data_IF_406942330410
#
_entry.id   IF_406942330410
#
_cell.length_a   1.000
_cell.length_b   1.000
_cell.length_c   1.000
_cell.angle_alpha   90.00
_cell.angle_beta   90.00
_cell.angle_gamma   90.00
#
_symmetry.space_group_name_H-M   'P 1'
#
loop_
_entity.id
_entity.type
_entity.pdbx_description
1 polymer ?
#
# COMPACT_ATOMS: atom_id res chain seq x y z
N UNK A 1 -8.42 25.44 -2.43
CA UNK A 1 -8.73 24.41 -3.15
C UNK A 1 -8.70 22.67 -1.95
N UNK A 2 -9.13 22.12 -1.65
CA UNK A 2 -8.95 20.77 -1.02
C UNK A 2 -8.10 20.03 -1.04
N UNK A 3 -6.77 19.54 -0.29
CA UNK A 3 -5.82 18.36 -0.76
C UNK A 3 -6.24 17.54 -1.50
N UNK A 4 -5.34 16.21 -1.99
CA UNK A 4 -5.79 15.26 -2.30
C UNK A 4 -6.38 14.07 -1.33
N UNK A 5 -7.62 13.61 -1.52
CA UNK A 5 -7.95 12.66 -0.79
C UNK A 5 -8.30 11.52 -0.76
N UNK A 6 -7.88 11.12 -1.80
CA UNK A 6 -8.23 9.56 -2.67
C UNK A 6 -6.73 8.91 -3.26
N UNK A 7 -6.29 8.11 -3.03
CA UNK A 7 -5.21 7.46 -3.98
C UNK A 7 -6.26 6.41 -4.92
N UNK A 8 -5.67 6.32 -5.95
CA UNK A 8 -6.16 5.06 -6.91
C UNK A 8 -5.13 4.11 -7.88
N UNK A 9 -4.98 3.20 -7.80
CA UNK A 9 -4.48 2.00 -7.55
C UNK A 9 -4.63 1.50 -9.02
N UNK A 10 -4.03 1.41 -9.98
CA UNK A 10 -4.96 0.36 -11.05
C UNK A 10 -3.98 -0.77 -10.73
N UNK A 11 -5.14 -1.66 -10.83
CA UNK A 11 -5.13 -3.58 -10.95
C UNK A 11 -5.53 -4.15 -11.78
N UNK A 12 -4.74 -5.06 -11.69
CA UNK A 12 -5.52 -6.52 -12.80
C UNK A 12 -6.53 -7.25 -12.10
N UNK A 13 -6.50 -7.27 -10.95
CA UNK A 13 -8.06 -7.96 -10.55
C UNK A 13 -8.21 -7.20 -9.18
N UNK A 14 -9.10 -6.31 -9.13
CA UNK A 14 -9.47 -6.19 -7.79
C UNK A 14 -10.04 -6.72 -6.16
N UNK A 15 -10.76 -8.04 -6.84
CA UNK A 15 -10.79 -8.76 -6.03
C UNK A 15 -9.90 -9.52 -5.10
N UNK A 16 -8.68 -9.61 -5.74
CA UNK A 16 -7.18 -10.20 -5.25
C UNK A 16 -6.73 -8.89 -4.62
N UNK A 17 -6.83 -7.59 -4.93
CA UNK A 17 -6.16 -6.73 -4.56
C UNK A 17 -6.99 -6.08 -3.07
N UNK A 18 -8.06 -6.68 -3.24
CA UNK A 18 -9.12 -6.28 -2.01
C UNK A 18 -8.50 -6.64 -1.15
N UNK A 19 -8.47 -8.30 -1.30
CA UNK A 19 -8.62 -9.51 0.03
C UNK A 19 -6.67 -9.08 0.75
N UNK A 20 -6.05 -8.95 -0.21
CA UNK A 20 -4.60 -8.30 -0.19
C UNK A 20 -4.32 -7.09 1.22
N UNK A 21 -5.34 -6.18 0.35
CA UNK A 21 -4.82 -4.72 1.49
C UNK A 21 -6.34 -4.89 2.67
N UNK A 22 -7.39 -5.63 2.65
CA UNK A 22 -8.30 -6.12 3.37
C UNK A 22 -7.11 -6.96 4.86
N UNK A 23 -6.36 -7.51 4.52
CA UNK A 23 -5.70 -8.69 5.66
C UNK A 23 -4.14 -7.57 6.45
N UNK A 24 -3.86 -7.13 5.09
CA UNK A 24 -2.44 -6.24 5.45
C UNK A 24 -3.02 -4.49 6.33
N UNK A 25 -4.15 -4.38 6.07
CA UNK A 25 -4.70 -2.93 6.99
C UNK A 25 -5.29 -3.30 7.59
N UNK A 26 -5.85 -4.48 7.75
CA UNK A 26 -6.87 -5.00 9.00
C UNK A 26 -8.04 -4.41 9.11
N UNK A 27 -8.35 -3.76 7.50
CA UNK A 27 -9.70 -3.40 7.33
C UNK A 27 -10.31 -4.08 6.52
N UNK A 28 -12.02 -3.82 6.53
CA UNK A 28 -13.01 -4.17 5.18
C UNK A 28 -13.44 -3.06 3.85
N UNK A 29 -13.17 -3.65 2.54
CA UNK A 29 -13.72 -2.32 1.99
C UNK A 29 -15.44 -2.16 2.35
N UNK A 30 -15.30 -0.30 1.98
CA UNK A 30 -16.40 0.08 1.96
C UNK A 30 -17.35 0.26 0.51
N UNK A 31 -16.65 -0.63 -0.07
CA UNK A 31 -17.50 -0.25 -1.58
C UNK A 31 -17.10 -1.55 -2.55
N UNK A 32 -17.58 -2.47 -2.63
CA UNK A 32 -16.82 -3.29 -4.05
C UNK A 32 -17.92 -3.61 -5.16
N UNK A 33 -17.37 -3.42 -6.51
CA UNK A 33 -17.41 -4.70 -7.57
C UNK A 33 -16.72 -5.12 -7.95
N UNK A 34 -17.20 -5.76 -9.39
CA UNK A 34 -15.74 -6.54 -9.86
C UNK A 34 -14.89 -5.11 -10.85
N UNK A 35 -15.00 -4.44 -10.58
CA UNK A 35 -14.02 -3.12 -11.30
C UNK A 35 -13.68 -2.19 -10.26
N UNK A 36 -14.33 -2.16 -9.18
CA UNK A 36 -14.05 -1.08 -8.31
C UNK A 36 -14.10 -1.38 -6.93
N UNK A 37 -13.01 -1.43 -5.72
CA UNK A 37 -13.01 -1.62 -4.56
C UNK A 37 -12.55 -0.62 -3.75
N UNK A 38 -13.37 0.16 -3.29
CA UNK A 38 -12.89 1.53 -2.14
C UNK A 38 -12.82 1.18 -0.37
N UNK A 39 -11.01 1.35 0.07
CA UNK A 39 -10.96 1.33 1.79
C UNK A 39 -11.38 2.98 2.19
N UNK A 40 -11.94 3.16 3.20
CA UNK A 40 -11.53 4.32 4.06
C UNK A 40 -10.93 4.28 5.11
N UNK A 41 -9.24 5.04 5.11
CA UNK A 41 -8.63 4.85 5.81
C UNK A 41 -8.73 5.70 7.15
N UNK A 42 -8.55 5.66 8.67
CA UNK A 42 -8.52 6.30 9.61
C UNK A 42 -7.79 7.95 9.08
N UNK A 43 -7.57 7.90 8.26
CA UNK A 43 -6.00 9.25 8.11
C UNK A 43 -7.90 10.21 7.32
N UNK A 44 -8.77 9.89 6.86
CA UNK A 44 -9.82 10.19 6.08
C UNK A 44 -9.43 9.90 4.54
N UNK A 45 -8.39 9.61 3.87
CA UNK A 45 -7.86 9.21 2.85
C UNK A 45 -8.74 8.15 2.16
N UNK A 46 -8.94 7.73 1.07
CA UNK A 46 -9.72 6.73 0.52
C UNK A 46 -8.35 5.76 -0.16
N UNK A 47 -8.98 4.69 -0.41
CA UNK A 47 -7.74 4.28 -1.59
C UNK A 47 -8.79 3.46 -2.44
N UNK A 48 -9.02 3.62 -3.40
CA UNK A 48 -9.65 3.17 -4.45
C UNK A 48 -8.60 1.92 -5.58
N UNK A 49 -9.38 0.80 -5.73
CA UNK A 49 -8.42 -0.11 -6.51
C UNK A 49 -9.49 -0.38 -7.37
N UNK A 50 -9.06 0.11 -8.88
CA UNK A 50 -9.50 0.25 -10.14
C UNK A 50 -9.24 -0.79 -11.27
N UNK A 51 -10.09 -1.49 -11.73
CA UNK A 51 -9.54 -2.52 -12.77
C UNK A 51 -8.45 -1.91 -13.54
N UNK A 52 -7.27 -2.44 -14.09
CA UNK A 52 -6.60 -1.47 -15.10
C UNK A 52 -7.85 -1.73 -16.23
N UNK A 53 -7.82 -2.79 -16.93
CA UNK A 53 -8.72 -2.91 -18.59
C UNK A 53 -9.80 -1.61 -17.82
N UNK A 54 -10.23 -1.47 -17.36
CA UNK A 54 -11.32 -0.45 -17.59
C UNK A 54 -11.12 1.03 -17.07
N UNK A 55 -9.64 1.34 -17.12
CA UNK A 55 -9.28 2.87 -16.47
C UNK A 55 -9.63 3.43 -17.89
N UNK A 56 -9.85 4.72 -17.87
CA UNK A 56 -9.58 5.65 -18.69
C UNK A 56 -9.61 7.40 -18.12
N UNK A 57 -8.54 7.75 -19.25
CA UNK A 57 -8.07 7.39 -20.21
C UNK A 57 -7.42 6.21 -19.92
N UNK A 58 -6.73 5.45 -21.07
CA UNK A 58 -5.98 4.34 -21.04
C UNK A 58 -4.95 4.71 -20.39
N UNK A 59 -4.08 3.66 -19.29
CA UNK A 59 -3.19 3.85 -18.62
C UNK A 59 -2.07 2.60 -19.04
N UNK A 60 -0.98 3.19 -19.45
CA UNK A 60 0.37 1.84 -19.64
C UNK A 60 1.47 1.95 -19.20
N UNK A 61 1.43 2.80 -17.87
CA UNK A 61 2.51 2.85 -16.74
C UNK A 61 2.67 1.29 -15.96
N UNK A 62 3.29 1.04 -15.73
CA UNK A 62 3.86 -0.17 -14.84
C UNK A 62 3.53 0.28 -13.31
N UNK A 63 2.91 0.14 -12.28
CA UNK A 63 3.64 -0.43 -10.94
C UNK A 63 5.16 -0.37 -10.61
N UNK A 64 5.35 0.65 -9.51
CA UNK A 64 6.40 1.35 -8.49
C UNK A 64 6.76 2.84 -9.15
N UNK A 65 6.34 3.12 -9.59
CA UNK A 65 6.34 4.85 -9.91
C UNK A 65 5.85 5.59 -8.62
N UNK A 66 5.27 5.22 -8.05
CA UNK A 66 4.84 6.02 -6.66
C UNK A 66 4.49 4.72 -5.40
N UNK A 67 4.44 4.78 -4.07
CA UNK A 67 4.35 4.31 -3.31
C UNK A 67 3.59 4.05 -1.78
N UNK A 68 2.51 3.60 -1.61
CA UNK A 68 1.85 3.64 -0.33
C UNK A 68 3.05 3.82 1.10
N UNK A 69 3.04 4.40 1.99
CA UNK A 69 3.57 4.62 2.91
C UNK A 69 2.63 5.18 4.27
N UNK A 70 3.73 4.00 5.24
CA UNK A 70 3.53 3.67 6.62
C UNK A 70 4.01 4.27 7.42
N UNK A 71 4.02 5.42 8.39
CA UNK A 71 4.93 6.07 9.48
C UNK A 71 4.45 4.97 11.17
N UNK A 72 5.69 4.37 11.30
CA UNK A 72 5.26 3.84 12.56
C UNK A 72 6.37 4.48 13.66
N UNK A 73 6.06 4.53 14.75
CA UNK A 73 6.62 4.99 15.73
C UNK A 73 8.10 5.14 15.64
N UNK A 74 8.54 3.67 15.81
CA UNK A 74 10.19 3.47 16.48
C UNK A 74 10.60 2.54 15.41
N UNK A 75 11.88 2.18 15.64
CA UNK A 75 12.78 0.79 14.36
C UNK A 75 12.06 -0.12 14.73
N UNK A 76 11.52 -0.60 16.22
CA UNK A 76 11.03 -1.62 16.65
C UNK A 76 9.58 -2.43 15.92
N UNK A 77 9.33 -0.94 15.84
CA UNK A 77 7.80 -1.41 15.38
C UNK A 77 7.89 -1.85 13.58
N UNK A 78 9.03 -1.01 12.83
CA UNK A 78 9.68 -1.57 11.74
C UNK A 78 9.69 -2.76 11.59
N UNK A 79 10.41 -3.45 12.43
CA UNK A 79 11.19 -4.77 12.25
C UNK A 79 10.12 -5.73 13.09
N UNK A 80 9.26 -5.41 13.34
CA UNK A 80 8.25 -6.35 14.03
C UNK A 80 7.19 -6.40 12.86
N UNK A 81 6.76 -5.26 11.83
CA UNK A 81 6.12 -5.54 11.16
C UNK A 81 7.12 -5.93 9.98
N UNK A 82 8.37 -6.04 9.54
CA UNK A 82 8.59 -6.63 8.45
C UNK A 82 8.43 -8.20 9.14
N UNK A 83 8.84 -8.64 9.91
CA UNK A 83 8.54 -9.84 10.63
C UNK A 83 7.60 -10.47 10.38
N UNK A 84 6.38 -9.63 10.59
CA UNK A 84 4.88 -10.69 10.04
C UNK A 84 4.47 -10.24 9.41
N UNK A 85 5.11 -9.67 8.14
CA UNK A 85 4.57 -9.64 6.66
C UNK A 85 5.15 -10.51 6.10
N UNK A 86 6.80 -10.98 6.45
CA UNK A 86 7.68 -11.75 5.86
C UNK A 86 6.99 -13.34 6.40
N UNK A 87 6.10 -13.03 7.19
CA UNK A 87 5.72 -14.66 7.75
C UNK A 87 4.24 -15.18 6.70
N UNK A 88 3.71 -13.84 6.48
CA UNK A 88 2.19 -13.46 5.59
C UNK A 88 2.91 -13.98 4.20
N UNK A 89 4.52 -13.90 3.95
CA UNK A 89 4.79 -14.12 2.41
C UNK A 89 4.36 -13.01 1.64
N UNK A 90 4.17 -11.76 2.27
CA UNK A 90 4.05 -10.41 1.28
C UNK A 90 5.59 -10.47 0.87
N UNK A 91 5.96 -9.99 -0.75
CA UNK A 91 7.04 -10.13 -1.40
C UNK A 91 7.92 -8.94 -0.62
N UNK A 92 9.12 -8.95 -0.46
CA UNK A 92 9.80 -7.71 -0.01
C UNK A 92 10.87 -7.09 -0.87
N UNK A 93 10.53 -5.95 -1.10
CA UNK A 93 11.71 -5.24 -2.34
C UNK A 93 12.90 -4.70 -1.94
N UNK A 94 12.42 -4.71 -0.17
CA UNK A 94 13.88 -3.76 0.50
C UNK A 94 13.26 -4.54 1.75
N UNK A 95 14.74 -5.15 2.29
CA UNK A 95 14.95 -5.84 3.75
C UNK A 95 14.98 -4.23 4.97
N UNK A 96 14.63 -4.17 5.87
CA UNK A 96 14.74 -3.24 7.11
C UNK A 96 16.16 -3.07 6.53
N UNK A 97 16.18 -1.57 6.06
CA UNK A 97 17.57 -0.74 5.87
C UNK A 97 17.53 0.70 6.74
N UNK A 98 18.49 1.20 6.90
CA UNK A 98 18.86 2.11 7.55
C UNK A 98 19.37 3.31 6.48
N UNK A 99 17.85 4.19 6.81
CA UNK A 99 18.19 5.46 5.11
C UNK A 99 18.37 7.03 6.14
N UNK A 100 18.84 7.89 5.23
CA UNK A 100 18.76 9.41 5.87
C UNK A 100 17.39 9.65 6.66
N UNK A 101 16.23 9.27 5.98
CA UNK A 101 15.03 9.83 7.15
C UNK A 101 14.73 8.27 8.41
N UNK A 102 15.07 7.47 8.18
CA UNK A 102 14.95 6.37 9.34
C UNK A 102 14.86 4.58 8.58
N UNK A 103 14.93 3.81 9.55
CA UNK A 103 14.44 2.59 9.35
C UNK A 103 13.21 2.70 8.73
N UNK A 104 13.53 1.74 7.37
CA UNK A 104 12.55 1.53 6.67
C UNK A 104 12.99 0.01 5.78
N UNK A 105 11.57 -0.53 5.60
CA UNK A 105 11.40 -1.39 4.22
C UNK A 105 10.33 -1.52 3.52
N UNK A 106 10.00 -2.38 2.49
CA UNK A 106 9.47 -1.94 1.37
C UNK A 106 8.91 -3.53 0.89
N UNK A 107 7.83 -3.23 1.29
CA UNK A 107 6.24 -4.66 0.07
C UNK A 107 5.99 -4.30 -0.71
N UNK A 108 5.31 -5.56 -1.46
CA UNK A 108 4.85 -5.50 -3.07
C UNK A 108 3.46 -5.97 -2.82
N UNK A 109 2.49 -5.19 -3.26
CA UNK A 109 1.18 -5.66 -3.52
C UNK A 109 1.32 -6.95 -4.65
N UNK A 110 0.04 -7.41 -5.07
CA UNK A 110 -0.10 -8.37 -6.36
C UNK A 110 0.03 -7.82 -7.71
N UNK A 111 0.19 -6.63 -7.89
CA UNK A 111 0.86 -5.39 -8.75
C UNK A 111 1.82 -5.22 -8.92
N UNK A 112 2.92 -5.40 -7.60
CA UNK A 112 4.14 -4.75 -7.74
C UNK A 112 3.96 -3.32 -7.48
N UNK A 113 2.59 -2.41 -6.73
CA UNK A 113 2.78 -1.36 -6.05
C UNK A 113 3.59 -1.59 -4.85
N UNK A 114 4.72 -0.60 -4.80
CA UNK A 114 5.29 -0.63 -3.44
C UNK A 114 4.62 0.35 -2.31
N UNK A 115 4.68 -0.58 -1.27
CA UNK A 115 3.93 -0.19 0.05
C UNK A 115 5.18 -0.36 1.28
N UNK A 116 5.59 1.09 1.65
CA UNK A 116 6.96 1.48 2.65
C UNK A 116 6.42 1.78 3.56
N UNK A 117 7.07 1.06 4.60
CA UNK A 117 6.98 1.29 6.12
C UNK A 117 7.96 1.45 6.53
N UNK A 118 8.13 2.81 7.67
CA UNK A 118 9.11 3.63 7.91
C UNK A 118 8.83 4.21 9.28
N UNK A 119 9.69 4.35 10.38
CA UNK A 119 9.95 5.15 11.58
C UNK A 119 10.91 6.26 11.41
N UNK A 120 10.69 7.80 11.40
CA UNK A 120 11.57 9.04 11.33
C UNK A 120 12.64 8.58 12.38
N UNK A 121 14.06 8.89 11.48
CA UNK A 121 14.82 9.23 12.25
C UNK A 121 14.87 9.75 13.65
N UNK A 122 15.40 9.44 15.00
CA UNK A 122 15.73 10.56 16.15
C UNK A 122 16.52 11.61 15.55
N UNK A 123 16.21 12.62 16.58
CA UNK A 123 17.16 13.77 16.61
C UNK A 123 18.76 12.90 17.34
#
# INVERSE_FOLDING_TARGET
MTDPNFVILYVKDPSASAAFYADVLGRTPVEASPTFVMFALSSGVMLGLWLRDNVAPVADAAAGGAELAVTLPDADAVRATHADWSRRKLPIAQPPTAMDFGLTFVALDPDGHRLRVFAPATP
#
